data_IF_790423095741
#
_entry.id   IF_790423095741
#
_cell.length_a   1.000
_cell.length_b   1.000
_cell.length_c   1.000
_cell.angle_alpha   90.00
_cell.angle_beta   90.00
_cell.angle_gamma   90.00
#
_symmetry.space_group_name_H-M   'P 1'
#
loop_
_entity.id
_entity.type
_entity.pdbx_description
1 polymer ?
#
# COMPACT_ATOMS: atom_id res chain seq x y z
N UNK A 1 1.14 -20.15 -3.56
CA UNK A 1 1.77 -18.67 -3.48
C UNK A 1 1.01 -17.88 -3.42
N UNK A 2 1.05 -16.46 -2.29
CA UNK A 2 0.27 -15.20 -2.34
C UNK A 2 0.31 -14.97 -4.00
N UNK A 3 -0.67 -14.41 -5.19
CA UNK A 3 -0.11 -13.52 -6.20
C UNK A 3 -0.06 -12.52 -5.66
N UNK A 4 0.68 -11.74 -6.59
CA UNK A 4 1.55 -10.24 -6.41
C UNK A 4 0.41 -9.52 -6.11
N UNK A 5 0.34 -8.83 -4.84
CA UNK A 5 -0.32 -7.97 -4.34
C UNK A 5 -0.21 -6.92 -5.08
N UNK A 6 -1.39 -6.11 -6.13
CA UNK A 6 -1.10 -4.63 -6.56
C UNK A 6 -1.95 -3.87 -6.70
N UNK A 7 -3.10 -3.83 -5.94
CA UNK A 7 -3.73 -3.13 -5.14
C UNK A 7 -3.82 -2.18 -5.10
N UNK A 8 -4.33 -0.79 -5.39
CA UNK A 8 -4.06 0.87 -4.99
C UNK A 8 -5.68 0.81 -5.16
N UNK A 9 -5.57 1.24 -3.51
CA UNK A 9 -7.25 1.96 -3.35
C UNK A 9 -6.96 2.64 -1.73
N UNK A 10 -7.71 3.47 -1.60
CA UNK A 10 -7.99 4.09 -0.49
C UNK A 10 -9.60 4.35 0.12
N UNK A 11 -9.61 3.98 1.13
CA UNK A 11 -10.73 3.58 2.11
C UNK A 11 -10.54 4.52 2.95
N UNK A 12 -12.23 5.81 2.85
CA UNK A 12 -11.93 6.41 3.95
C UNK A 12 -13.54 6.69 4.80
N UNK A 13 -13.48 6.46 6.10
CA UNK A 13 -14.77 7.02 7.20
C UNK A 13 -15.86 6.22 6.39
N UNK A 14 -15.57 4.95 5.64
CA UNK A 14 -17.04 3.66 4.98
C UNK A 14 -17.84 4.67 4.31
N UNK A 15 -17.56 6.31 3.66
CA UNK A 15 -18.06 6.68 2.48
C UNK A 15 -17.47 6.97 1.57
N UNK A 16 -16.46 7.02 1.40
CA UNK A 16 -15.28 7.30 0.17
C UNK A 16 -14.56 6.40 -0.56
N UNK A 17 -14.27 5.96 -1.54
CA UNK A 17 -12.85 5.33 -2.09
C UNK A 17 -12.29 5.99 -3.37
N UNK A 18 -11.12 5.66 -2.92
CA UNK A 18 -10.41 6.12 -4.47
C UNK A 18 -9.66 5.05 -5.05
N UNK A 19 -10.01 3.98 -6.28
CA UNK A 19 -9.30 3.18 -6.81
C UNK A 19 -8.18 3.55 -7.85
N UNK A 20 -7.20 2.95 -8.29
CA UNK A 20 -6.35 3.19 -9.54
C UNK A 20 -5.19 2.90 -9.79
N UNK A 21 -4.15 3.51 -10.23
CA UNK A 21 -3.40 3.66 -10.95
C UNK A 21 -1.99 4.53 -9.58
N UNK A 22 -2.65 5.36 -8.68
CA UNK A 22 -1.58 6.00 -8.04
C UNK A 22 -1.15 4.89 -6.72
N UNK A 23 -0.12 4.93 -6.49
CA UNK A 23 0.58 4.35 -5.28
C UNK A 23 0.46 5.34 -3.84
N UNK A 24 0.92 5.50 -3.10
CA UNK A 24 0.40 5.50 -1.86
C UNK A 24 2.37 6.10 -1.52
N UNK A 25 2.96 7.17 -2.55
CA UNK A 25 4.62 7.64 -2.95
C UNK A 25 4.20 9.15 -3.35
N UNK A 26 5.17 9.48 -3.16
CA UNK A 26 5.34 11.26 -3.23
C UNK A 26 5.49 11.21 -4.73
N UNK A 27 6.02 10.44 -5.57
CA UNK A 27 6.27 10.51 -7.19
C UNK A 27 4.84 10.22 -7.43
N UNK A 28 4.37 9.40 -7.32
CA UNK A 28 3.51 8.87 -7.93
C UNK A 28 1.56 9.87 -7.54
N UNK A 29 2.13 10.60 -6.47
CA UNK A 29 1.28 12.12 -5.83
C UNK A 29 1.32 13.37 -6.74
N UNK A 30 2.82 13.28 -7.41
CA UNK A 30 3.30 14.96 -7.87
C UNK A 30 3.28 14.80 -9.16
N UNK A 31 4.05 13.21 -9.72
CA UNK A 31 5.14 13.76 -11.22
C UNK A 31 4.20 12.04 -12.04
N UNK A 32 3.62 11.26 -11.18
CA UNK A 32 3.26 10.30 -12.66
C UNK A 32 2.34 10.45 -13.17
N UNK A 33 1.62 10.27 -13.78
CA UNK A 33 0.54 10.60 -14.93
C UNK A 33 -0.44 9.11 -14.21
N UNK A 34 -1.40 9.11 -13.29
CA UNK A 34 -2.03 8.65 -12.68
C UNK A 34 -3.91 8.67 -13.13
N UNK A 35 -4.32 7.02 -13.21
CA UNK A 35 -6.02 7.48 -13.28
C UNK A 35 -6.78 6.92 -12.60
N UNK A 36 -7.09 7.52 -11.18
CA UNK A 36 -7.90 7.45 -10.11
C UNK A 36 -9.33 7.64 -10.06
N UNK A 37 -10.35 6.59 -10.21
CA UNK A 37 -11.78 6.74 -10.05
C UNK A 37 -11.85 7.32 -8.45
N UNK A 38 -12.44 8.14 -8.00
CA UNK A 38 -12.97 8.21 -6.75
C UNK A 38 -14.84 8.16 -6.75
N UNK A 39 -14.65 7.65 -5.59
CA UNK A 39 -16.41 6.92 -5.45
C UNK A 39 -16.97 7.03 -4.35
N UNK A 40 -17.91 7.98 -4.12
CA UNK A 40 -18.73 8.46 -3.00
C UNK A 40 -19.87 7.95 -2.88
N UNK A 41 -19.98 6.56 -2.23
CA UNK A 41 -20.95 5.65 -2.42
C UNK A 41 -20.88 4.45 -1.61
N UNK A 42 -21.17 4.46 -0.25
CA UNK A 42 -21.09 3.17 1.19
C UNK A 42 -21.60 2.10 1.23
N UNK A 43 -22.09 1.72 -0.20
CA UNK A 43 -22.19 0.19 -0.48
C UNK A 43 -20.93 -0.24 -1.18
N UNK A 44 -20.50 0.58 -2.18
CA UNK A 44 -19.11 0.68 -3.01
C UNK A 44 -17.98 0.20 -1.70
N UNK A 45 -18.17 1.12 -0.84
CA UNK A 45 -16.99 1.21 0.27
C UNK A 45 -17.31 0.02 1.02
N UNK A 46 -18.14 -0.60 1.84
CA UNK A 46 -18.89 -1.21 2.83
C UNK A 46 -18.18 -2.94 2.20
N UNK A 47 -18.68 -2.79 0.24
CA UNK A 47 -18.15 -4.26 -0.18
C UNK A 47 -16.57 -3.82 -0.33
N UNK A 48 -15.66 -2.65 -0.84
CA UNK A 48 -14.09 -2.88 -0.60
C UNK A 48 -13.60 -2.97 0.46
N UNK A 49 -14.34 -2.83 1.95
CA UNK A 49 -13.63 -2.78 3.59
C UNK A 49 -13.52 -4.26 3.54
N UNK A 50 -14.82 -4.96 3.17
CA UNK A 50 -14.82 -6.57 3.61
C UNK A 50 -13.81 -7.10 2.52
N UNK A 51 -13.56 -6.88 1.08
CA UNK A 51 -12.11 -7.36 0.58
C UNK A 51 -10.88 -7.16 1.26
N UNK A 52 -10.72 -5.99 1.78
CA UNK A 52 -9.52 -5.48 2.59
C UNK A 52 -9.31 -6.40 3.20
N UNK A 53 -10.48 -6.64 4.34
CA UNK A 53 -10.53 -7.43 5.44
C UNK A 53 -10.56 -8.74 5.65
N UNK A 54 -10.37 -9.42 4.27
CA UNK A 54 -10.30 -10.94 3.70
C UNK A 54 -8.35 -10.86 4.01
N UNK A 55 -8.16 -9.82 2.59
CA UNK A 55 -7.22 -9.85 2.11
C UNK A 55 -5.97 -9.66 3.67
N UNK A 56 -6.47 -8.66 4.39
CA UNK A 56 -5.46 -8.80 5.93
C UNK A 56 -5.65 -9.77 6.85
N UNK A 57 -6.76 -10.90 6.66
CA UNK A 57 -6.69 -11.89 6.86
C UNK A 57 -5.17 -12.91 7.14
N UNK A 58 -4.44 -12.49 5.58
CA UNK A 58 -3.52 -13.74 4.73
C UNK A 58 -2.58 -12.89 4.97
N UNK A 59 -2.34 -11.56 5.77
CA UNK A 59 -1.31 -10.47 5.99
C UNK A 59 -0.89 -10.76 7.20
N UNK A 60 0.96 -10.62 7.27
CA UNK A 60 1.58 -10.78 8.85
C UNK A 60 1.58 -9.27 9.41
N UNK A 61 1.22 -9.50 10.33
CA UNK A 61 1.26 -7.88 10.60
C UNK A 61 2.73 -7.21 11.60
N UNK A 62 3.36 -6.05 10.87
CA UNK A 62 4.93 -6.08 11.19
C UNK A 62 4.73 -4.70 11.99
N UNK A 63 5.14 -5.61 13.73
CA UNK A 63 5.21 -4.54 14.67
C UNK A 63 6.50 -3.45 14.29
N UNK A 64 6.73 -2.65 14.92
CA UNK A 64 8.19 -1.40 15.12
C UNK A 64 9.33 -2.68 15.50
N UNK A 65 9.07 -3.06 16.64
CA UNK A 65 9.82 -4.31 17.12
C UNK A 65 10.41 -5.41 16.41
N UNK A 66 9.41 -6.19 15.37
CA UNK A 66 9.98 -6.90 14.07
C UNK A 66 10.50 -5.97 13.54
N UNK A 67 10.34 -5.03 12.93
CA UNK A 67 10.99 -4.31 11.62
C UNK A 67 12.54 -4.01 12.70
N UNK A 68 12.67 -3.54 14.14
CA UNK A 68 14.10 -3.27 14.53
C UNK A 68 14.76 -4.42 14.93
N UNK A 69 14.25 -5.79 15.12
CA UNK A 69 14.69 -7.03 15.08
C UNK A 69 14.86 -7.99 13.53
N UNK A 70 14.76 -7.27 12.93
CA UNK A 70 15.30 -7.98 11.28
C UNK A 70 16.72 -8.28 11.28
N UNK A 71 16.90 -9.34 10.45
CA UNK A 71 18.44 -9.42 10.11
C UNK A 71 18.97 -8.78 10.06
N UNK A 72 20.69 -8.57 10.24
CA UNK A 72 21.43 -7.58 9.91
C UNK A 72 21.52 -7.21 8.17
N UNK A 73 21.46 -8.27 7.07
CA UNK A 73 21.69 -8.75 5.97
C UNK A 73 20.11 -8.01 5.08
N UNK A 74 19.33 -8.01 5.97
CA UNK A 74 17.64 -7.23 5.14
C UNK A 74 18.31 -5.38 5.75
N UNK A 75 18.95 -5.28 6.98
CA UNK A 75 19.36 -3.54 7.07
C UNK A 75 20.57 -3.18 6.58
N UNK A 76 21.56 -3.79 6.15
CA UNK A 76 22.36 -3.62 4.97
C UNK A 76 21.91 -3.57 3.43
N UNK A 77 20.99 -4.55 3.22
CA UNK A 77 20.45 -4.50 1.45
C UNK A 77 19.93 -3.00 1.67
N UNK A 78 18.54 -2.84 2.56
CA UNK A 78 18.07 -1.55 3.32
C UNK A 78 18.86 0.08 2.59
N UNK A 79 19.44 -0.33 4.04
CA UNK A 79 20.66 1.02 3.38
C UNK A 79 21.71 1.26 1.84
N UNK A 80 21.85 0.34 1.62
CA UNK A 80 22.56 -0.06 0.29
C UNK A 80 21.78 0.51 -0.65
N UNK A 81 20.29 0.44 -0.78
CA UNK A 81 18.89 0.67 -1.45
C UNK A 81 18.75 2.16 -1.30
N UNK A 82 19.00 2.80 0.05
CA UNK A 82 18.46 3.92 -0.12
C UNK A 82 19.62 4.93 -0.31
N UNK A 83 20.59 4.62 -0.69
CA UNK A 83 21.61 5.17 -1.06
C UNK A 83 21.68 5.83 -2.34
N UNK A 84 20.67 5.04 -3.59
CA UNK A 84 19.91 5.08 -4.59
C UNK A 84 19.04 5.64 -4.57
N UNK A 85 18.38 6.09 -3.81
CA UNK A 85 16.62 6.79 -3.32
C UNK A 85 16.64 7.73 -4.49
N UNK A 86 17.48 8.91 -4.53
CA UNK A 86 17.33 9.81 -5.71
C UNK A 86 17.10 9.27 -7.21
N UNK A 87 17.32 7.97 -7.47
CA UNK A 87 17.13 7.56 -8.67
C UNK A 87 15.86 6.51 -9.04
N UNK A 88 14.72 6.93 -7.62
CA UNK A 88 13.70 6.00 -8.03
C UNK A 88 12.43 6.86 -7.46
#
# INVERSE_FOLDING_TARGET
QPARFHCKYLLVDDVWASVGSANLDNRSLSLNEEANLNVLDRRFVERHTRVFENDKKQSREITRTDWERRPVKEKIKGRLAFAFRSQM
#
